data_IF_498157251120
#
_entry.id   IF_498157251120
#
_cell.length_a   1.000
_cell.length_b   1.000
_cell.length_c   1.000
_cell.angle_alpha   90.00
_cell.angle_beta   90.00
_cell.angle_gamma   90.00
#
_symmetry.space_group_name_H-M   'P 1'
#
loop_
_entity.id
_entity.type
_entity.pdbx_description
1 polymer ?
#
# COMPACT_ATOMS: atom_id res chain seq x y z
N UNK A 1 21.23 -9.25 3.21
CA UNK A 1 21.55 -10.49 4.88
C UNK A 1 21.15 -11.60 4.15
N UNK A 2 22.33 -12.52 4.41
CA UNK A 2 21.87 -13.57 4.01
C UNK A 2 21.29 -14.94 4.64
N UNK A 3 20.98 -15.99 4.07
CA UNK A 3 20.12 -16.97 4.28
C UNK A 3 19.85 -17.40 5.76
N UNK A 4 21.15 -17.47 6.31
CA UNK A 4 21.04 -17.84 8.06
C UNK A 4 20.65 -16.89 8.96
N UNK A 5 20.88 -15.26 8.70
CA UNK A 5 20.53 -14.03 9.31
C UNK A 5 18.75 -14.19 9.28
N UNK A 6 18.42 -14.79 8.01
CA UNK A 6 17.28 -14.75 7.84
C UNK A 6 16.25 -15.56 8.68
N UNK A 7 16.43 -16.89 8.71
CA UNK A 7 16.09 -18.16 9.02
C UNK A 7 16.43 -17.91 10.95
N UNK A 8 16.98 -17.23 11.70
CA UNK A 8 17.31 -16.83 12.64
C UNK A 8 16.44 -15.97 13.09
N UNK A 9 16.36 -14.57 12.07
CA UNK A 9 14.85 -13.99 12.47
C UNK A 9 13.71 -14.10 11.98
N UNK A 10 13.59 -15.00 11.11
CA UNK A 10 12.20 -15.96 11.33
C UNK A 10 11.81 -16.30 12.70
N UNK A 11 12.80 -17.16 13.48
CA UNK A 11 12.59 -17.56 14.59
C UNK A 11 12.06 -16.97 15.95
N UNK A 12 13.00 -15.90 15.54
CA UNK A 12 13.09 -14.77 17.16
C UNK A 12 11.20 -13.87 16.67
N UNK A 13 10.75 -14.07 15.28
CA UNK A 13 9.57 -13.06 15.05
C UNK A 13 8.63 -14.24 15.70
N UNK A 14 8.62 -15.58 14.92
CA UNK A 14 7.97 -16.10 15.84
C UNK A 14 7.40 -16.09 17.64
N UNK A 15 8.78 -16.26 18.02
CA UNK A 15 8.80 -16.03 19.92
C UNK A 15 8.00 -14.47 20.15
N UNK A 16 7.60 -13.59 19.38
CA UNK A 16 6.32 -12.65 19.54
C UNK A 16 5.12 -13.04 19.82
N UNK A 17 5.30 -14.26 19.44
CA UNK A 17 3.76 -14.70 19.47
C UNK A 17 3.39 -15.39 20.48
N UNK A 18 4.55 -15.80 21.28
CA UNK A 18 4.29 -16.03 22.83
C UNK A 18 3.64 -15.91 24.14
N UNK A 19 2.47 -16.36 24.80
CA UNK A 19 2.16 -15.36 25.93
C UNK A 19 3.10 -14.85 27.12
N UNK A 20 4.08 -15.21 26.80
CA UNK A 20 4.95 -14.77 27.87
C UNK A 20 5.95 -13.87 27.68
N UNK A 21 5.61 -12.62 28.54
CA UNK A 21 6.27 -10.95 28.20
C UNK A 21 7.62 -11.14 28.40
N UNK A 22 8.17 -11.89 28.95
CA UNK A 22 9.72 -12.28 29.41
C UNK A 22 10.70 -12.23 27.91
N UNK A 23 9.55 -13.63 27.36
CA UNK A 23 10.30 -14.14 25.95
C UNK A 23 10.41 -13.23 24.79
N UNK A 24 8.87 -12.41 24.80
CA UNK A 24 8.96 -11.11 24.01
C UNK A 24 9.92 -10.20 23.61
N UNK A 25 10.01 -10.22 24.87
CA UNK A 25 11.12 -8.46 25.34
C UNK A 25 12.65 -9.19 24.99
N UNK A 26 13.16 -10.81 25.77
CA UNK A 26 14.05 -10.95 25.00
C UNK A 26 14.08 -11.40 23.31
N UNK A 27 13.43 -11.76 22.87
CA UNK A 27 13.40 -11.53 21.52
C UNK A 27 13.27 -10.16 20.83
N UNK A 28 13.14 -9.52 21.24
CA UNK A 28 13.21 -8.35 20.78
C UNK A 28 14.53 -7.76 20.70
N UNK A 29 15.06 -8.09 21.41
CA UNK A 29 16.07 -7.38 22.34
C UNK A 29 17.39 -8.23 21.12
N UNK A 30 17.13 -9.32 20.83
CA UNK A 30 17.97 -10.58 20.34
C UNK A 30 17.21 -9.71 18.41
N UNK A 31 16.02 -9.34 18.37
CA UNK A 31 16.10 -9.11 17.04
C UNK A 31 17.03 -7.89 16.60
N UNK A 32 17.00 -7.02 17.36
CA UNK A 32 17.91 -5.41 17.94
C UNK A 32 19.44 -5.57 17.62
N UNK A 33 19.66 -6.83 18.25
CA UNK A 33 20.96 -7.26 17.81
C UNK A 33 21.72 -7.61 16.90
N UNK A 34 20.81 -8.58 16.07
CA UNK A 34 20.40 -9.16 14.93
C UNK A 34 20.68 -8.40 13.94
N UNK A 35 19.88 -6.89 13.81
CA UNK A 35 19.96 -6.16 12.50
C UNK A 35 20.90 -5.11 12.80
N UNK A 36 21.23 -5.02 13.72
CA UNK A 36 22.76 -3.91 14.20
C UNK A 36 23.87 -4.49 13.44
N UNK A 37 24.44 -6.04 13.99
CA UNK A 37 25.40 -6.98 13.52
C UNK A 37 25.18 -6.88 11.70
N UNK A 38 24.08 -6.53 11.35
CA UNK A 38 23.99 -6.12 9.89
C UNK A 38 24.47 -4.29 9.40
N UNK A 39 24.24 -3.67 10.35
CA UNK A 39 24.69 -2.55 9.80
C UNK A 39 23.23 -1.58 9.68
N UNK A 40 22.15 -2.53 10.44
CA UNK A 40 21.23 -1.83 10.19
C UNK A 40 19.78 -1.74 11.62
N UNK A 41 19.29 -0.79 11.56
CA UNK A 41 17.98 -0.32 12.78
C UNK A 41 16.93 -0.75 12.49
N UNK A 42 16.24 -1.01 13.57
CA UNK A 42 14.94 -1.48 13.12
C UNK A 42 14.15 -0.89 12.34
N UNK A 43 14.64 0.79 12.58
CA UNK A 43 13.86 1.83 10.95
C UNK A 43 14.42 1.35 10.10
N UNK A 44 15.19 1.20 9.80
CA UNK A 44 16.29 0.85 8.55
C UNK A 44 15.05 -0.58 8.46
N UNK A 45 14.89 -1.75 8.86
CA UNK A 45 14.58 -3.03 8.68
C UNK A 45 13.00 -2.52 8.19
N UNK A 46 12.32 -1.56 9.22
CA UNK A 46 10.97 -1.33 8.86
C UNK A 46 10.58 -0.87 7.68
N UNK A 47 11.50 0.27 7.05
CA UNK A 47 11.44 0.80 6.09
C UNK A 47 11.57 0.21 4.70
N UNK A 48 12.41 -0.52 5.31
CA UNK A 48 12.90 -1.54 3.63
C UNK A 48 12.02 -2.56 3.41
N UNK A 49 10.85 -2.97 4.88
CA UNK A 49 10.11 -3.96 4.46
C UNK A 49 8.78 -3.78 3.93
N UNK A 50 8.55 -1.74 4.42
CA UNK A 50 7.32 -1.09 3.65
C UNK A 50 7.96 -1.03 1.93
N UNK A 51 9.08 -0.89 1.96
CA UNK A 51 9.44 -0.53 0.37
C UNK A 51 9.57 -2.20 -0.53
N UNK A 52 9.61 -3.18 0.15
CA UNK A 52 9.49 -4.18 -0.18
C UNK A 52 8.34 -4.49 -0.58
N UNK A 53 6.86 -4.37 0.17
CA UNK A 53 5.89 -4.59 0.00
C UNK A 53 5.05 -3.43 -1.25
N UNK A 54 5.86 -2.68 -1.25
CA UNK A 54 5.77 -1.63 -2.70
C UNK A 54 6.41 -2.89 -4.32
N UNK A 55 5.44 -2.47 -4.80
CA UNK A 55 5.66 -2.93 -6.50
C UNK A 55 6.89 -2.50 -6.84
N UNK A 56 7.63 -3.03 -7.41
CA UNK A 56 9.15 -2.19 -8.09
C UNK A 56 8.62 -2.18 -9.23
N UNK A 57 7.87 -1.07 -9.79
CA UNK A 57 7.94 -0.27 -10.83
C UNK A 57 9.10 0.49 -11.34
N UNK A 58 9.18 1.02 -12.69
CA UNK A 58 10.28 1.82 -12.34
C UNK A 58 9.75 3.03 -11.79
N UNK A 59 10.67 3.95 -11.51
CA UNK A 59 10.45 5.41 -10.43
C UNK A 59 9.68 6.43 -11.59
N UNK A 60 7.96 6.13 -11.47
CA UNK A 60 7.46 7.14 -12.09
C UNK A 60 7.55 8.27 -11.55
N UNK A 61 7.62 9.43 -12.12
CA UNK A 61 7.89 10.48 -11.64
C UNK A 61 6.89 11.17 -11.14
N UNK A 62 7.28 11.41 -9.74
CA UNK A 62 6.27 11.74 -8.14
C UNK A 62 4.66 12.43 -9.71
N UNK A 63 3.72 11.98 -9.33
CA UNK A 63 2.42 12.15 -9.65
C UNK A 63 2.73 13.82 -9.61
N UNK A 64 2.58 14.25 -10.59
CA UNK A 64 2.45 15.88 -10.25
C UNK A 64 0.84 16.00 -9.81
N UNK A 65 0.78 17.22 -8.69
CA UNK A 65 -0.65 17.32 -8.20
C UNK A 65 -1.40 17.52 -9.16
N UNK A 66 -1.67 18.17 -10.42
CA UNK A 66 -2.84 17.93 -11.45
C UNK A 66 -3.10 16.53 -11.59
N UNK A 67 -1.81 15.61 -11.29
CA UNK A 67 -2.51 14.34 -11.60
C UNK A 67 -3.66 13.74 -10.98
N UNK A 68 -3.63 14.05 -9.42
CA UNK A 68 -4.34 13.67 -8.92
C UNK A 68 -5.62 14.54 -8.62
N UNK A 69 -5.70 15.84 -9.16
CA UNK A 69 -6.89 16.41 -9.63
C UNK A 69 -7.72 16.00 -10.67
N UNK A 70 -7.41 15.77 -11.86
CA UNK A 70 -8.08 15.14 -12.79
C UNK A 70 -8.68 13.96 -11.82
N UNK A 71 -7.94 12.77 -11.13
CA UNK A 71 -9.12 11.76 -10.62
C UNK A 71 -10.25 11.92 -9.52
N UNK A 72 -9.87 13.06 -9.10
CA UNK A 72 -11.01 13.30 -7.86
C UNK A 72 -11.92 14.02 -8.81
N UNK A 73 -12.09 14.12 -10.24
CA UNK A 73 -12.87 15.46 -10.67
C UNK A 73 -13.84 14.04 -11.94
N UNK A 74 -12.85 13.35 -12.13
CA UNK A 74 -13.55 11.83 -12.52
C UNK A 74 -14.70 11.12 -11.76
N UNK A 75 -14.10 11.20 -10.39
CA UNK A 75 -14.52 9.91 -9.48
C UNK A 75 -16.16 11.17 -8.97
N UNK A 76 -16.03 11.85 -8.78
CA UNK A 76 -17.03 13.15 -8.55
C UNK A 76 -17.98 13.19 -9.81
N UNK A 77 -17.53 13.61 -10.47
CA UNK A 77 -18.54 13.23 -11.90
C UNK A 77 -19.28 11.61 -11.85
N UNK A 78 -18.33 10.87 -11.69
CA UNK A 78 -19.16 9.56 -11.93
C UNK A 78 -20.16 9.07 -10.42
N UNK A 79 -19.77 9.79 -9.34
CA UNK A 79 -20.38 9.53 -8.22
C UNK A 79 -21.86 10.81 -8.35
N UNK A 80 -21.76 11.78 -8.77
CA UNK A 80 -22.79 12.56 -8.96
C UNK A 80 -24.00 11.88 -10.05
N UNK A 81 -23.24 11.49 -11.14
CA UNK A 81 -24.30 10.78 -12.18
C UNK A 81 -24.75 9.41 -11.73
N UNK A 82 -24.56 8.63 -10.75
CA UNK A 82 -24.71 7.56 -10.13
C UNK A 82 -24.67 6.21 -11.16
N UNK A 83 -23.20 6.67 -11.75
CA UNK A 83 -22.66 5.97 -12.79
C UNK A 83 -22.45 4.48 -12.64
N UNK A 84 -22.78 3.78 -11.62
CA UNK A 84 -22.39 2.62 -10.79
C UNK A 84 -23.77 1.42 -10.82
N UNK A 85 -22.98 0.58 -11.23
CA UNK A 85 -24.35 -0.36 -11.10
C UNK A 85 -24.07 -1.17 -9.61
N UNK A 86 -23.11 -0.97 -8.95
CA UNK A 86 -23.35 -2.01 -7.67
C UNK A 86 -22.33 -0.97 -6.25
N UNK A 87 -22.80 -1.54 -5.39
CA UNK A 87 -22.27 -1.10 -4.29
C UNK A 87 -20.76 -0.94 -4.15
N UNK A 88 -20.38 -2.07 -4.78
CA UNK A 88 -18.64 -2.34 -4.82
C UNK A 88 -18.17 -1.03 -5.45
N UNK A 89 -18.62 -0.82 -6.85
CA UNK A 89 -18.33 0.31 -7.67
C UNK A 89 -18.47 1.53 -7.15
N UNK A 90 -18.97 1.99 -6.49
CA UNK A 90 -19.51 3.51 -5.53
C UNK A 90 -18.54 2.99 -4.62
N UNK A 91 -18.23 1.92 -3.86
CA UNK A 91 -17.09 2.10 -2.63
C UNK A 91 -15.72 1.96 -3.30
N UNK A 92 -15.63 1.52 -4.49
CA UNK A 92 -14.24 2.16 -5.25
C UNK A 92 -13.92 3.30 -5.58
N UNK A 93 -15.21 3.97 -6.06
CA UNK A 93 -14.93 5.59 -6.36
C UNK A 93 -14.42 6.43 -5.46
N UNK A 94 -15.28 6.14 -4.13
CA UNK A 94 -15.40 6.58 -2.82
C UNK A 94 -13.97 6.57 -2.27
N UNK A 95 -13.53 5.31 -2.38
CA UNK A 95 -12.02 5.39 -1.87
C UNK A 95 -10.94 5.81 -2.71
N UNK A 96 -11.08 5.73 -3.98
CA UNK A 96 -9.98 6.28 -5.22
C UNK A 96 -9.78 7.89 -4.99
N UNK A 97 -11.61 8.64 -4.70
CA UNK A 97 -11.46 10.08 -4.92
C UNK A 97 -10.43 10.12 -3.63
N UNK A 98 -10.73 9.81 -2.42
CA UNK A 98 -10.33 9.70 -1.49
C UNK A 98 -8.76 10.06 -0.65
N UNK A 99 -8.26 8.97 -1.89
CA UNK A 99 -6.58 8.14 -2.38
C UNK A 99 -6.34 10.16 -2.95
N UNK A 100 -6.71 10.05 -4.17
CA UNK A 100 -6.45 10.98 -4.90
C UNK A 100 -6.25 12.52 -4.15
N UNK A 101 -7.45 12.81 -2.98
CA UNK A 101 -7.41 14.21 -2.32
C UNK A 101 -6.30 14.01 -1.72
N UNK A 102 -5.62 12.99 -1.15
CA UNK A 102 -4.32 12.69 -0.64
C UNK A 102 -3.32 13.00 -1.51
N UNK A 103 -3.10 13.17 -2.62
CA UNK A 103 -1.96 13.12 -3.64
C UNK A 103 -1.49 11.63 -3.80
N UNK A 104 -2.06 10.60 -3.77
CA UNK A 104 -2.24 9.10 -4.16
C UNK A 104 -3.03 9.03 -5.02
N UNK A 105 -2.31 8.81 -6.40
CA UNK A 105 -2.65 7.94 -7.90
C UNK A 105 -3.56 7.17 -7.44
N UNK A 106 -4.88 6.75 -8.51
CA UNK A 106 -4.84 5.27 -8.35
C UNK A 106 -3.77 4.41 -9.08
N UNK A 107 -3.26 3.19 -9.28
CA UNK A 107 -2.53 2.11 -9.86
C UNK A 107 -3.57 2.06 -11.29
N UNK A 108 -2.62 1.40 -12.29
CA UNK A 108 -2.86 1.22 -13.27
C UNK A 108 -4.02 0.77 -13.47
N UNK A 109 -4.10 -0.48 -13.18
CA UNK A 109 -5.13 -1.55 -12.93
C UNK A 109 -6.38 -0.95 -12.44
N UNK A 110 -6.26 0.10 -11.56
CA UNK A 110 -7.60 0.71 -10.97
C UNK A 110 -8.02 1.75 -11.99
N UNK A 111 -7.24 2.32 -12.95
CA UNK A 111 -7.34 3.13 -14.04
C UNK A 111 -8.58 2.44 -14.99
N UNK A 112 -7.52 1.23 -15.54
CA UNK A 112 -8.17 0.39 -16.25
C UNK A 112 -10.04 0.62 -15.72
N UNK A 113 -10.47 -0.20 -14.19
CA UNK A 113 -11.36 -0.05 -13.82
C UNK A 113 -12.04 1.36 -13.84
N UNK A 114 -11.52 2.31 -13.69
CA UNK A 114 -12.09 3.55 -13.62
C UNK A 114 -12.79 4.14 -15.03
N UNK A 115 -11.84 3.65 -16.34
CA UNK A 115 -12.20 3.55 -17.52
C UNK A 115 -13.26 3.10 -18.00
N UNK A 116 -13.58 1.62 -17.36
CA UNK A 116 -14.27 0.27 -17.74
C UNK A 116 -15.54 1.16 -17.34
N UNK A 117 -15.68 1.77 -16.07
CA UNK A 117 -16.96 2.64 -14.80
C UNK A 117 -17.34 3.70 -16.41
N UNK A 118 -16.59 4.33 -16.23
CA UNK A 118 -17.15 5.65 -17.31
C UNK A 118 -17.51 5.42 -18.74
N UNK A 119 -16.72 4.77 -19.15
CA UNK A 119 -17.44 4.28 -20.60
C UNK A 119 -18.48 3.55 -20.83
N UNK A 120 -19.18 2.82 -19.87
CA UNK A 120 -20.63 2.72 -19.63
C UNK A 120 -21.04 3.83 -19.33
N UNK A 121 -21.12 4.58 -18.85
CA UNK A 121 -21.63 5.82 -18.65
C UNK A 121 -22.08 6.59 -19.60
N UNK A 122 -20.98 6.42 -21.11
CA UNK A 122 -21.24 7.27 -22.01
C UNK A 122 -21.71 6.87 -23.20
N UNK A 123 -22.05 5.74 -22.74
CA UNK A 123 -23.35 4.50 -24.00
C UNK A 123 -24.34 4.79 -23.83
N UNK A 124 -24.84 5.39 -22.35
CA UNK A 124 -26.99 5.35 -21.90
C UNK A 124 -26.70 7.17 -22.56
N UNK A 125 -26.73 7.59 -23.67
CA UNK A 125 -27.46 8.16 -24.46
C UNK A 125 -28.05 8.19 -25.30
#
# INVERSE_FOLDING_TARGET
MDAKTLDRLRKLVAMLDTPEEHEQVNAMHRINDLLRSQGMTFVDFARRLELATVPTGPPDDPPTRDDCTRWVELCDRLLDADAWTSDKERDFLETVRKWARRGKPPSEKQQVWLDDIASRTKTTV
#
